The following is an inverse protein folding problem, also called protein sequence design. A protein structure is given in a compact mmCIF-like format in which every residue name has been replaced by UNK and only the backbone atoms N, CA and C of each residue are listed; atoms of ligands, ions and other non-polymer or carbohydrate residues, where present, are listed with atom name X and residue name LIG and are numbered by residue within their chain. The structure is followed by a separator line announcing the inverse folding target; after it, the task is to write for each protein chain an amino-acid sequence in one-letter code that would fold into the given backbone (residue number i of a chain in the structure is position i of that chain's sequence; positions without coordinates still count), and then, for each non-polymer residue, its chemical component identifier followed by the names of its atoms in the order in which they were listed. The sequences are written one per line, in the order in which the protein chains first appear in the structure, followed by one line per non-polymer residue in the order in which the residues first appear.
data_IF_768397001134
#
_entry.id   IF_768397001134
#
_cell.length_a   1.000
_cell.length_b   1.000
_cell.length_c   1.000
_cell.angle_alpha   90.00
_cell.angle_beta   90.00
_cell.angle_gamma   90.00
#
_symmetry.space_group_name_H-M   'P 1'
#
loop_
_entity.id
_entity.type
_entity.pdbx_description
1 polymer ?
#
# COMPACT_ATOMS: atom_id res chain seq x y z
N UNK A 1 25.58 -14.35 -16.96
CA UNK A 1 25.61 -13.56 -15.49
C UNK A 1 24.90 -12.83 -15.41
N UNK A 2 23.30 -12.85 -14.62
CA UNK A 2 22.49 -12.35 -14.41
C UNK A 2 22.95 -12.00 -12.84
N UNK A 3 23.59 -10.48 -12.82
CA UNK A 3 23.66 -9.97 -11.70
C UNK A 3 21.83 -10.03 -10.47
N UNK A 4 22.05 -11.23 -9.64
CA UNK A 4 21.55 -10.99 -8.66
C UNK A 4 21.21 -9.53 -8.03
N UNK A 5 20.52 -8.70 -8.12
CA UNK A 5 20.01 -7.50 -7.46
C UNK A 5 19.91 -7.95 -6.09
N UNK A 6 20.72 -7.53 -5.25
CA UNK A 6 20.80 -7.86 -4.24
C UNK A 6 19.99 -6.64 -3.43
N UNK A 7 18.89 -7.20 -2.83
CA UNK A 7 17.59 -6.64 -1.82
C UNK A 7 18.41 -5.48 -1.09
N UNK A 8 19.02 -6.23 0.04
CA UNK A 8 20.27 -5.42 0.83
C UNK A 8 20.32 -4.28 0.51
N UNK A 9 20.11 -3.53 -0.60
CA UNK A 9 20.64 -1.84 -1.10
C UNK A 9 19.25 -1.17 -0.69
N UNK A 10 18.30 -1.46 -0.77
CA UNK A 10 16.74 -0.74 -0.35
C UNK A 10 16.82 0.34 1.06
N UNK A 11 17.00 1.07 0.76
CA UNK A 11 17.01 2.07 2.36
C UNK A 11 15.72 3.08 2.46
N UNK A 12 15.55 3.66 1.32
CA UNK A 12 14.67 4.69 1.12
C UNK A 12 13.79 4.21 0.54
N UNK A 13 12.32 4.21 0.49
CA UNK A 13 10.66 4.06 0.36
C UNK A 13 9.79 4.81 0.08
N UNK A 14 9.34 5.32 -1.25
CA UNK A 14 8.45 6.33 -1.28
C UNK A 14 7.01 5.54 -1.35
N UNK A 15 5.71 5.85 -0.67
CA UNK A 15 4.96 5.26 -1.15
C UNK A 15 3.63 5.81 -1.86
N UNK A 16 3.13 5.59 -3.11
CA UNK A 16 2.32 6.25 -4.15
C UNK A 16 0.96 6.04 -3.32
N UNK A 17 0.09 7.31 -3.27
CA UNK A 17 -1.74 7.59 -2.94
C UNK A 17 -2.00 5.79 -3.78
N UNK A 18 -2.40 5.06 -2.77
CA UNK A 18 -3.12 3.54 -3.72
C UNK A 18 -4.75 4.40 -4.28
N UNK A 19 -4.20 4.03 -5.49
CA UNK A 19 -5.71 4.01 -6.33
C UNK A 19 -6.55 3.74 -5.84
N UNK A 20 -7.86 3.80 -5.97
CA UNK A 20 -9.18 4.12 -5.16
C UNK A 20 -10.06 3.23 -6.70
N UNK A 21 -10.41 1.86 -6.48
CA UNK A 21 -11.41 1.44 -7.49
C UNK A 21 -12.26 0.97 -6.99
N UNK A 22 -12.60 1.76 -5.76
CA UNK A 22 -13.98 1.27 -4.93
C UNK A 22 -15.35 2.77 -5.22
N UNK A 23 -16.54 2.76 -4.61
CA UNK A 23 -17.12 3.71 -4.02
C UNK A 23 -16.96 5.21 -3.12
N UNK A 24 -15.95 3.73 -2.10
CA UNK A 24 -15.82 4.77 -0.97
C UNK A 24 -14.45 5.87 -0.76
N UNK A 25 -15.00 6.70 -0.87
CA UNK A 25 -14.32 7.89 -1.38
C UNK A 25 -12.56 8.08 -0.50
N UNK A 26 -12.72 7.64 1.10
CA UNK A 26 -11.70 8.01 2.03
C UNK A 26 -10.96 6.29 1.42
N UNK A 27 -11.51 5.57 0.57
CA UNK A 27 -10.76 4.46 0.90
C UNK A 27 -8.82 3.95 0.74
N UNK A 28 -8.82 5.48 -0.44
CA UNK A 28 -7.47 5.31 -0.96
C UNK A 28 -6.25 6.13 0.32
N UNK A 29 -6.94 6.85 0.82
CA UNK A 29 -6.33 7.92 1.94
C UNK A 29 -6.23 7.08 2.90
N UNK A 30 -7.31 5.98 3.69
CA UNK A 30 -7.09 5.07 4.77
C UNK A 30 -6.07 3.92 4.49
N UNK A 31 -6.14 3.56 3.45
CA UNK A 31 -4.94 2.43 2.72
C UNK A 31 -3.75 3.01 2.82
N UNK A 32 -3.58 4.02 2.16
CA UNK A 32 -1.97 4.51 1.97
C UNK A 32 -1.60 5.10 3.27
N UNK A 33 -2.42 6.00 3.96
CA UNK A 33 -1.92 5.92 5.37
C UNK A 33 -1.63 5.18 5.97
N UNK A 34 -2.53 3.45 6.35
CA UNK A 34 -1.81 2.68 7.44
C UNK A 34 -0.54 2.06 6.47
N UNK A 35 -0.36 2.10 5.02
CA UNK A 35 0.82 1.41 4.41
C UNK A 35 2.06 2.48 4.94
N UNK A 36 2.01 3.62 5.02
CA UNK A 36 2.60 4.58 5.46
C UNK A 36 3.29 4.41 6.93
N UNK A 37 2.56 4.32 7.64
CA UNK A 37 2.40 4.25 9.18
C UNK A 37 3.10 2.88 9.63
N UNK A 38 2.53 1.75 8.77
CA UNK A 38 3.25 -0.04 9.04
C UNK A 38 4.80 0.35 8.50
N UNK A 39 4.48 0.75 7.03
CA UNK A 39 6.21 0.59 7.14
C UNK A 39 7.31 1.32 7.73
N UNK A 40 7.02 2.23 8.17
CA UNK A 40 7.90 3.31 9.33
C UNK A 40 7.87 3.01 10.38
N UNK A 41 6.57 1.56 11.18
CA UNK A 41 6.81 0.78 12.24
C UNK A 41 7.56 -0.63 12.21
N UNK A 42 7.63 -0.58 11.01
CA UNK A 42 9.03 -1.60 10.73
C UNK A 42 10.60 -1.49 11.06
N UNK A 43 10.64 -0.52 10.79
CA UNK A 43 12.02 0.24 10.56
C UNK A 43 13.03 -0.48 9.68
N UNK A 44 12.34 -1.16 8.75
CA UNK A 44 13.58 -1.76 7.69
C UNK A 44 13.89 -0.40 6.85
N UNK A 45 12.78 0.12 6.40
CA UNK A 45 13.22 1.16 5.48
C UNK A 45 12.86 2.74 6.04
N UNK A 46 13.78 3.94 5.66
CA UNK A 46 13.22 5.07 5.70
C UNK A 46 12.26 5.24 4.83
N UNK A 47 11.01 5.57 5.46
CA UNK A 47 9.87 6.08 4.33
C UNK A 47 10.01 7.74 3.79
N UNK A 48 9.59 8.06 2.63
CA UNK A 48 9.84 9.27 2.51
C UNK A 48 8.21 10.05 2.81
N UNK A 49 9.03 11.44 3.04
CA UNK A 49 7.54 12.08 3.39
C UNK A 49 6.04 12.49 2.61
N UNK A 50 4.66 12.25 3.18
CA UNK A 50 4.02 12.05 1.96
C UNK A 50 3.42 13.73 1.42
N UNK A 51 3.79 14.28 1.93
CA UNK A 51 4.11 15.51 1.21
C UNK A 51 4.98 15.77 0.13
N UNK A 52 6.94 14.97 0.02
CA UNK A 52 7.00 15.40 -0.84
C UNK A 52 7.07 14.59 -1.68
N UNK A 53 6.01 13.29 -2.18
CA UNK A 53 5.30 12.49 -2.84
C UNK A 53 4.38 13.42 -3.62
N UNK A 54 3.34 14.17 -2.58
CA UNK A 54 2.31 14.63 -3.20
C UNK A 54 2.87 16.26 -4.05
N UNK A 55 3.88 16.59 -3.59
CA UNK A 55 4.24 17.58 -4.41
C UNK A 55 5.24 17.21 -5.77
N UNK A 56 5.62 16.45 -5.53
CA UNK A 56 6.06 15.21 -7.01
C UNK A 56 5.03 15.13 -7.90
N UNK A 57 3.96 14.76 -7.52
CA UNK A 57 3.06 14.36 -8.31
C UNK A 57 2.17 15.13 -9.18
N UNK A 58 2.34 16.04 -8.25
CA UNK A 58 1.37 18.18 -8.53
C UNK A 58 2.50 18.27 -9.89
N UNK A 59 3.65 18.61 -8.81
CA UNK A 59 4.75 18.93 -10.43
C UNK A 59 4.94 18.40 -11.74
N UNK A 60 4.68 16.98 -11.83
CA UNK A 60 5.36 16.26 -13.32
C UNK A 60 3.78 15.84 -13.07
N UNK A 61 2.55 16.53 -12.76
CA UNK A 61 0.95 15.83 -13.35
C UNK A 61 1.05 14.86 -13.98
N UNK A 62 1.47 13.64 -13.02
CA UNK A 62 0.82 12.74 -12.54
C UNK A 62 0.00 11.96 -12.18
N UNK A 63 -1.00 11.46 -12.57
CA UNK A 63 -3.00 10.86 -12.45
C UNK A 63 -2.01 9.56 -12.01
N UNK A 64 -1.95 8.57 -11.06
CA UNK A 64 -2.13 7.35 -10.74
C UNK A 64 -3.10 6.43 -11.23
N UNK A 65 -3.60 6.88 -11.90
CA UNK A 65 -5.03 5.73 -12.20
C UNK A 65 -4.92 4.79 -13.12
N UNK A 66 -4.49 4.75 -13.81
CA UNK A 66 -3.42 3.81 -15.14
C UNK A 66 -2.55 3.26 -14.62
N UNK A 67 -1.80 3.38 -13.33
CA UNK A 67 -0.89 2.84 -13.18
C UNK A 67 0.42 3.78 -13.73
N UNK A 68 1.82 3.86 -12.71
CA UNK A 68 2.76 4.80 -13.03
C UNK A 68 3.62 4.18 -13.76
N UNK A 69 4.26 4.89 -14.56
CA UNK A 69 5.47 4.21 -15.68
C UNK A 69 6.35 4.61 -15.53
N UNK A 70 7.36 3.70 -16.19
CA UNK A 70 8.61 3.19 -15.62
C UNK A 70 9.67 4.52 -15.51
N UNK A 71 9.44 5.90 -16.62
CA UNK A 71 10.37 6.89 -16.69
C UNK A 71 9.48 7.44 -15.36
N UNK A 72 8.40 8.10 -14.89
CA UNK A 72 8.14 8.28 -13.44
C UNK A 72 8.58 7.74 -12.66
N UNK A 73 8.71 6.15 -12.34
CA UNK A 73 9.34 5.82 -11.56
C UNK A 73 10.64 6.05 -11.37
N UNK A 74 11.80 6.15 -12.45
CA UNK A 74 13.09 6.47 -12.33
C UNK A 74 13.32 8.17 -12.17
N UNK A 75 12.41 8.64 -12.37
CA UNK A 75 12.44 10.31 -12.21
C UNK A 75 11.73 10.61 -10.58
N UNK A 76 11.40 9.99 -10.06
CA UNK A 76 10.97 9.91 -8.50
C UNK A 76 12.00 9.78 -7.98
N UNK A 77 13.21 8.30 -8.03
CA UNK A 77 13.65 7.38 -7.71
C UNK A 77 15.22 8.84 -8.06
N UNK A 78 15.11 9.71 -9.13
CA UNK A 78 16.18 10.15 -8.87
C UNK A 78 16.19 12.18 -7.81
N UNK A 79 14.97 12.59 -8.11
CA UNK A 79 14.47 13.43 -7.66
C UNK A 79 14.50 13.65 -5.87
N UNK A 80 13.72 12.59 -5.47
CA UNK A 80 13.81 12.25 -4.21
C UNK A 80 14.64 11.42 -3.65
N UNK A 81 15.51 10.92 -4.17
CA UNK A 81 16.53 9.91 -3.65
C UNK A 81 16.13 8.51 -3.25
N UNK A 82 15.13 7.96 -3.47
CA UNK A 82 14.20 7.00 -3.04
C UNK A 82 14.67 5.52 -4.11
N UNK A 83 15.10 4.91 -3.11
CA UNK A 83 15.22 3.20 -3.62
C UNK A 83 14.49 2.29 -4.40
N UNK A 84 13.39 2.56 -3.57
CA UNK A 84 12.09 1.90 -4.47
C UNK A 84 10.89 2.83 -4.11
N UNK A 85 10.19 2.05 -4.68
CA UNK A 85 8.63 2.97 -4.95
C UNK A 85 7.83 1.80 -4.48
N UNK A 86 6.56 2.19 -3.77
CA UNK A 86 5.15 1.15 -3.26
C UNK A 86 4.16 1.73 -4.11
N UNK A 87 3.79 0.73 -4.87
CA UNK A 87 2.53 1.11 -6.18
C UNK A 87 1.25 0.14 -5.33
N UNK A 88 0.04 1.04 -5.36
CA UNK A 88 -0.79 -0.20 -5.21
C UNK A 88 -2.09 0.30 -5.56
N UNK A 89 -3.07 -0.38 -5.39
CA UNK A 89 -5.00 -0.02 -5.63
C UNK A 89 -5.60 -0.73 -4.62
N UNK A 90 -6.82 -0.34 -3.99
CA UNK A 90 -7.93 -0.73 -3.25
C UNK A 90 -8.78 -1.20 -4.16
N UNK A 91 -9.10 -2.74 -4.30
CA UNK A 91 -10.21 -3.13 -5.34
C UNK A 91 -11.61 -3.48 -4.55
N UNK A 92 -11.32 -3.79 -3.17
CA UNK A 92 -12.66 -3.50 -2.31
C UNK A 92 -12.50 -2.85 -1.11
N UNK A 93 -13.44 -2.38 -1.15
CA UNK A 93 -13.41 -1.65 0.67
C UNK A 93 -15.32 -1.47 0.78
N UNK A 94 -15.48 -2.41 1.98
CA UNK A 94 -17.00 -2.76 2.23
C UNK A 94 -16.71 -2.55 3.89
N UNK A 95 -17.75 -1.07 4.87
CA UNK A 95 -17.59 -1.00 5.92
C UNK A 95 -19.02 -1.39 6.22
N UNK A 96 -18.77 -0.64 7.76
CA UNK A 96 -20.43 -0.72 8.05
C UNK A 96 -21.26 0.45 7.33
N UNK A 97 -22.49 0.35 6.92
CA UNK A 97 -23.18 0.82 6.29
C UNK A 97 -24.18 1.50 7.15
N UNK A 98 -24.19 3.07 7.11
CA UNK A 98 -25.35 3.79 8.18
C UNK A 98 -26.45 3.41 7.84
N UNK A 99 -26.35 2.57 8.82
CA UNK A 99 -28.14 2.33 8.78
C UNK A 99 -28.62 0.92 8.86
N UNK A 100 -28.61 0.08 8.01
CA UNK A 100 -29.11 -1.18 8.04
C UNK A 100 -28.11 -2.51 8.31
N UNK A 101 -28.38 -3.22 9.35
CA UNK A 101 -27.71 -4.48 9.66
C UNK A 101 -25.75 -4.45 9.79
N UNK A 102 -25.45 -5.02 10.92
CA UNK A 102 -23.58 -5.45 11.08
C UNK A 102 -23.72 -6.03 9.74
N UNK A 103 -22.92 -5.04 8.90
CA UNK A 103 -21.86 -5.68 7.58
C UNK A 103 -20.41 -6.32 8.28
N UNK A 104 -20.12 -7.78 7.90
CA UNK A 104 -18.85 -7.78 7.93
C UNK A 104 -18.23 -6.97 7.02
N UNK A 105 -17.04 -6.38 7.46
CA UNK A 105 -15.94 -5.62 6.75
C UNK A 105 -15.09 -6.25 5.89
N UNK A 106 -14.84 -6.05 4.63
CA UNK A 106 -13.92 -6.55 3.53
C UNK A 106 -13.39 -5.31 2.72
N UNK A 107 -12.02 -5.83 2.46
CA UNK A 107 -10.81 -5.02 2.18
C UNK A 107 -10.17 -5.93 1.45
N UNK A 108 -10.22 -5.65 -0.03
CA UNK A 108 -8.80 -6.32 -0.97
C UNK A 108 -8.00 -4.81 -1.40
N UNK A 109 -6.55 -5.36 -1.15
CA UNK A 109 -5.54 -4.54 -1.77
C UNK A 109 -4.72 -5.42 -2.59
N UNK A 110 -3.89 -4.65 -3.31
CA UNK A 110 -2.90 -4.92 -4.13
C UNK A 110 -1.89 -4.08 -4.35
N UNK A 111 -0.39 -4.50 -4.00
CA UNK A 111 0.54 -3.61 -4.15
C UNK A 111 1.90 -4.48 -4.40
N UNK A 112 2.81 -3.56 -5.16
CA UNK A 112 3.81 -3.40 -6.00
C UNK A 112 5.01 -3.07 -5.29
N UNK A 113 6.00 -3.52 -4.65
CA UNK A 113 7.15 -2.97 -4.65
C UNK A 113 8.42 -2.53 -5.65
N UNK A 114 8.52 -1.67 -6.53
CA UNK A 114 9.37 -1.35 -7.64
C UNK A 114 11.12 -0.68 -7.07
N UNK A 115 11.76 -1.09 -7.81
CA UNK A 115 13.04 -0.91 -7.86
C UNK A 115 12.84 0.29 -8.79
N UNK A 116 13.98 1.59 -8.12
CA UNK A 116 13.46 2.77 -9.15
C UNK A 116 14.12 2.97 -9.77
N UNK A 117 15.66 2.46 -9.95
CA UNK A 117 16.75 2.11 -10.94
C UNK A 117 16.54 1.31 -11.64
N UNK A 118 15.89 0.08 -12.30
CA UNK A 118 15.56 -0.84 -13.04
C UNK A 118 14.55 -0.74 -13.19
N UNK A 119 13.08 -0.42 -12.55
CA UNK A 119 12.10 -0.64 -13.12
C UNK A 119 11.61 -2.12 -12.72
N UNK A 120 12.55 -3.08 -12.10
CA UNK A 120 12.34 -4.33 -11.70
C UNK A 120 11.09 -4.52 -10.43
N UNK A 121 10.26 -5.45 -10.61
CA UNK A 121 9.26 -5.62 -9.06
C UNK A 121 10.02 -6.22 -8.61
N UNK A 122 10.31 -5.98 -7.00
CA UNK A 122 10.62 -6.75 -6.07
C UNK A 122 9.75 -7.47 -5.22
N UNK A 123 8.90 -7.22 -4.99
CA UNK A 123 7.48 -7.92 -4.33
C UNK A 123 6.49 -7.43 -4.81
N UNK A 124 5.56 -8.28 -4.86
CA UNK A 124 3.96 -8.23 -5.27
C UNK A 124 2.90 -8.95 -4.24
N UNK A 125 1.98 -8.51 -3.95
CA UNK A 125 0.88 -9.03 -3.34
C UNK A 125 -0.66 -8.89 -3.27
N UNK A 126 -0.90 -9.04 -3.53
CA UNK A 126 -3.20 -8.95 -2.98
C UNK A 126 -3.21 -9.85 -1.93
N UNK A 127 -3.81 -9.28 -0.84
CA UNK A 127 -4.81 -9.59 -0.22
C UNK A 127 -5.96 -9.35 0.14
N UNK A 128 -6.87 -10.04 0.37
CA UNK A 128 -8.36 -10.15 0.45
C UNK A 128 -8.88 -10.74 1.62
N UNK A 129 -9.55 -9.69 2.22
CA UNK A 129 -9.94 -10.02 3.89
C UNK A 129 -11.63 -10.19 4.30
N UNK A 130 -12.15 -10.58 4.69
CA UNK A 130 -13.13 -10.07 5.71
C UNK A 130 -12.96 -9.99 6.85
N UNK A 131 -13.75 -9.64 7.79
CA UNK A 131 -13.69 -9.16 9.32
C UNK A 131 -13.75 -10.42 9.90
N UNK A 132 -14.56 -11.83 9.19
CA UNK A 132 -14.66 -12.81 9.95
C UNK A 132 -13.46 -14.30 9.85
N UNK A 133 -12.69 -13.24 8.96
CA UNK A 133 -11.47 -14.06 9.02
C UNK A 133 -10.37 -14.86 10.08
N UNK A 134 -10.44 -13.60 10.65
CA UNK A 134 -9.85 -13.74 12.30
C UNK A 134 -10.49 -14.10 13.09
N UNK A 135 -11.70 -14.41 13.29
CA UNK A 135 -12.24 -15.81 14.54
C UNK A 135 -11.79 -16.38 14.45
N UNK A 136 -11.52 -16.76 15.79
CA UNK A 136 -10.68 -18.30 16.54
C UNK A 136 -11.80 -19.19 17.09
N UNK A 137 -12.57 -18.67 18.23
CA UNK A 137 -13.52 -19.45 18.78
C UNK A 137 -14.46 -18.42 19.61
N UNK A 138 -15.42 -18.60 19.60
CA UNK A 138 -16.88 -18.10 20.31
C UNK A 138 -16.87 -16.06 19.96
N UNK A 139 -16.76 -16.19 18.60
CA UNK A 139 -16.18 -15.09 18.11
C UNK A 139 -15.38 -14.02 18.25
N UNK A 140 -14.25 -14.47 19.03
CA UNK A 140 -13.02 -13.92 20.07
C UNK A 140 -12.46 -13.63 18.35
N UNK A 141 -11.96 -12.13 17.99
CA UNK A 141 -10.57 -11.88 16.67
C UNK A 141 -11.74 -11.52 15.75
N UNK A 142 -13.01 -11.31 15.90
CA UNK A 142 -13.93 -10.60 14.88
C UNK A 142 -13.48 -9.14 14.86
N UNK A 143 -13.47 -9.04 13.55
CA UNK A 143 -12.75 -7.61 13.05
C UNK A 143 -14.50 -7.21 12.85
N UNK A 144 -14.47 -5.77 13.08
CA UNK A 144 -16.03 -5.06 12.66
C UNK A 144 -15.82 -3.74 12.38
N UNK A 145 -15.13 -3.30 11.86
CA UNK A 145 -14.18 -2.17 11.42
C UNK A 145 -13.37 -2.44 9.90
N UNK A 146 -13.82 -1.65 9.24
CA UNK A 146 -12.93 -1.74 7.96
C UNK A 146 -11.41 -0.73 8.01
N UNK A 147 -11.34 -0.07 8.97
CA UNK A 147 -10.41 0.97 9.43
C UNK A 147 -9.44 0.28 10.19
N UNK A 148 -9.91 -1.07 11.14
CA UNK A 148 -9.28 -2.18 11.79
C UNK A 148 -8.71 -3.15 10.83
N UNK A 149 -9.70 -3.67 9.86
CA UNK A 149 -9.32 -4.92 9.18
C UNK A 149 -7.99 -4.05 7.96
N UNK A 150 -8.26 -3.06 7.49
CA UNK A 150 -7.17 -2.68 6.56
C UNK A 150 -5.84 -2.22 7.45
N UNK A 151 -5.62 -1.85 8.80
CA UNK A 151 -4.17 -2.48 9.59
C UNK A 151 -4.16 -3.44 9.58
N UNK A 152 -4.59 -4.19 9.60
CA UNK A 152 -4.46 -6.26 10.16
C UNK A 152 -3.97 -6.55 8.75
N UNK A 153 -4.82 -6.23 7.34
CA UNK A 153 -4.36 -6.59 5.89
C UNK A 153 -3.21 -5.58 5.27
N UNK A 154 -2.66 -4.94 5.53
CA UNK A 154 -1.38 -4.08 5.95
C UNK A 154 -0.62 -4.62 6.26
N UNK A 155 -0.45 -5.20 7.52
CA UNK A 155 0.43 -5.56 8.26
C UNK A 155 1.00 -6.73 7.56
N UNK A 156 -0.41 -7.73 7.51
CA UNK A 156 -0.16 -8.90 6.23
C UNK A 156 0.94 -8.81 5.26
N UNK A 157 0.51 -7.68 4.33
CA UNK A 157 1.59 -7.43 3.15
C UNK A 157 2.65 -6.87 3.52
N UNK A 158 2.79 -6.13 4.30
CA UNK A 158 4.42 -5.96 5.08
C UNK A 158 5.27 -6.81 5.49
N UNK A 159 4.92 -7.36 6.16
CA UNK A 159 5.17 -8.69 7.13
C UNK A 159 5.70 -9.71 6.03
N UNK A 160 4.93 -10.10 4.98
CA UNK A 160 5.37 -10.62 3.60
C UNK A 160 6.29 -10.07 2.72
N UNK A 161 6.74 -8.68 2.46
CA UNK A 161 7.80 -7.63 2.12
C UNK A 161 9.31 -8.64 2.46
N UNK A 162 10.16 -8.99 1.49
CA UNK A 162 11.94 -8.84 2.26
C UNK A 162 12.31 -8.07 2.75
#
# INVERSE_FOLDING_TARGET
MRKDFDQSQIRKVAVFPFYNNTKVAEASKIVTGAFIAGLVDTKRFQVEFPGNIKSFLVTERIIVRTGVDLDTIKLMGKRLSVDAVVLGQVDEYIGAEEGRRAVVPLVCISSRLVDTRTGKILFMAQHRRTGDDYIKVLDFGKIRSAGELTRKVVGEMIDAMP
#
